data_IF_511738780395
#
_entry.id   IF_511738780395
#
_cell.length_a   1.000
_cell.length_b   1.000
_cell.length_c   1.000
_cell.angle_alpha   90.00
_cell.angle_beta   90.00
_cell.angle_gamma   90.00
#
_symmetry.space_group_name_H-M   'P 1'
#
loop_
_entity.id
_entity.type
_entity.pdbx_description
1 polymer ?
#
# COMPACT_ATOMS: atom_id res chain seq x y z
N UNK A 1 -4.09 -2.33 19.32
CA UNK A 1 -3.32 -2.17 18.26
C UNK A 1 -4.40 -1.56 17.14
N UNK A 2 -5.78 -1.66 16.63
CA UNK A 2 -6.55 -0.95 15.65
C UNK A 2 -7.00 0.36 16.12
N UNK A 3 -7.16 0.70 17.53
CA UNK A 3 -6.57 2.10 17.84
C UNK A 3 -5.65 3.20 17.88
N UNK A 4 -4.62 2.09 18.24
CA UNK A 4 -3.06 2.46 18.04
C UNK A 4 -2.76 3.12 16.86
N UNK A 5 -2.97 2.49 15.60
CA UNK A 5 -2.96 2.67 14.56
C UNK A 5 -3.86 3.97 14.22
N UNK A 6 -4.87 3.98 14.36
CA UNK A 6 -6.19 5.10 14.45
C UNK A 6 -5.54 6.56 15.30
N UNK A 7 -5.22 5.85 16.17
CA UNK A 7 -4.50 7.43 17.24
C UNK A 7 -3.08 7.59 16.58
N UNK A 8 -2.06 7.24 15.40
CA UNK A 8 -0.88 7.78 15.18
C UNK A 8 -0.04 7.03 16.16
N UNK A 9 -0.08 6.00 16.88
CA UNK A 9 0.45 5.88 17.69
C UNK A 9 1.67 4.62 17.19
N UNK A 10 1.10 3.57 16.38
CA UNK A 10 1.64 2.75 15.76
C UNK A 10 1.66 3.40 14.31
N UNK A 11 2.81 3.52 13.49
CA UNK A 11 2.64 3.98 11.74
C UNK A 11 2.58 2.89 11.36
N UNK A 12 1.06 2.89 10.64
CA UNK A 12 1.33 2.59 9.09
C UNK A 12 2.09 3.18 8.39
N UNK A 13 3.16 3.05 7.40
CA UNK A 13 3.78 3.77 6.44
C UNK A 13 2.77 4.12 5.36
N UNK A 14 2.54 5.42 5.20
CA UNK A 14 1.71 5.81 4.05
C UNK A 14 2.48 5.32 2.71
N UNK A 15 3.70 4.68 3.26
CA UNK A 15 4.61 4.02 1.98
C UNK A 15 4.05 2.75 1.79
N UNK A 16 2.68 2.28 1.70
CA UNK A 16 2.55 0.77 1.52
C UNK A 16 2.25 1.07 -0.10
N UNK A 17 2.50 -0.21 -0.72
CA UNK A 17 2.33 -1.08 -1.81
C UNK A 17 0.68 -0.38 -1.72
N UNK A 18 -0.36 -0.36 -3.14
CA UNK A 18 -1.23 -0.17 -3.14
C UNK A 18 -1.80 -1.64 -2.48
N UNK A 19 -3.02 -1.46 -1.79
CA UNK A 19 -3.56 -2.89 -0.66
C UNK A 19 -4.02 -3.91 -2.45
N UNK A 20 -3.03 -4.80 -1.66
CA UNK A 20 -2.89 -5.84 -2.58
C UNK A 20 -2.94 -7.09 -2.85
N UNK A 21 -4.28 -7.43 -1.34
CA UNK A 21 -4.23 -8.26 -0.68
C UNK A 21 -6.08 -8.73 -1.84
N UNK A 22 -6.53 -9.62 -2.25
CA UNK A 22 -7.87 -9.82 -2.51
C UNK A 22 -8.79 -9.75 -1.29
N UNK A 23 -9.49 -9.52 -1.45
CA UNK A 23 -10.97 -9.74 -0.78
C UNK A 23 -11.13 -11.02 -0.30
N UNK A 24 -11.00 -11.95 -0.95
CA UNK A 24 -11.16 -13.58 -0.20
C UNK A 24 -9.93 -13.52 0.71
N UNK A 25 -8.61 -13.19 0.87
CA UNK A 25 -7.67 -13.01 1.68
C UNK A 25 -7.58 -13.07 2.95
N UNK A 26 -8.69 -11.39 3.06
CA UNK A 26 -8.63 -10.68 3.85
C UNK A 26 -9.97 -11.46 4.89
N UNK A 27 -11.35 -12.26 3.85
CA UNK A 27 -12.18 -12.88 4.97
C UNK A 27 -11.37 -13.86 4.95
N UNK A 28 -10.44 -14.75 4.79
CA UNK A 28 -9.79 -15.77 5.55
C UNK A 28 -8.69 -15.43 6.44
N UNK A 29 -8.72 -14.10 6.86
CA UNK A 29 -8.16 -13.51 7.67
C UNK A 29 -8.99 -13.63 9.00
N UNK A 30 -10.00 -12.84 8.84
CA UNK A 30 -11.37 -12.49 10.05
C UNK A 30 -11.77 -13.99 10.41
N UNK A 31 -11.57 -15.08 9.22
CA UNK A 31 -11.84 -16.31 9.11
C UNK A 31 -11.22 -17.28 10.68
N UNK A 32 -9.70 -17.16 9.99
CA UNK A 32 -8.39 -17.43 11.07
C UNK A 32 -8.70 -17.10 12.20
N UNK A 33 -9.14 -15.46 12.35
CA UNK A 33 -8.64 -14.80 14.00
C UNK A 33 -10.15 -15.32 14.67
N UNK A 34 -11.31 -15.54 13.73
CA UNK A 34 -12.48 -16.02 14.72
C UNK A 34 -12.51 -17.43 15.28
N UNK A 35 -11.64 -18.36 14.39
CA UNK A 35 -11.08 -19.63 15.14
C UNK A 35 -9.58 -19.76 15.81
N UNK A 36 -9.48 -18.41 16.05
CA UNK A 36 -8.24 -18.45 16.88
C UNK A 36 -7.04 -19.07 16.31
N UNK A 37 -6.84 -19.34 15.42
CA UNK A 37 -5.79 -19.66 14.57
C UNK A 37 -4.83 -18.57 14.71
N UNK A 38 -3.49 -18.82 14.34
CA UNK A 38 -2.55 -17.83 14.34
C UNK A 38 -2.44 -17.48 13.12
N UNK A 39 -2.24 -15.99 13.17
CA UNK A 39 -2.20 -15.28 11.87
C UNK A 39 -1.06 -14.88 11.34
N UNK A 40 0.02 -15.24 11.71
CA UNK A 40 1.25 -14.31 12.04
C UNK A 40 1.92 -13.55 12.69
N UNK A 41 3.24 -13.22 12.43
CA UNK A 41 3.91 -12.24 13.58
C UNK A 41 3.43 -11.19 12.91
N UNK A 42 3.46 -9.67 13.87
CA UNK A 42 4.20 -8.25 13.86
C UNK A 42 5.49 -8.30 13.76
N UNK A 43 5.99 -7.25 12.99
CA UNK A 43 7.67 -7.47 12.90
C UNK A 43 7.64 -5.54 13.30
N UNK A 44 7.20 -4.73 14.37
CA UNK A 44 7.63 -3.62 14.71
C UNK A 44 9.00 -3.10 15.20
N UNK A 45 8.84 -1.89 14.75
CA UNK A 45 10.84 -1.04 15.03
C UNK A 45 9.79 0.28 15.67
N UNK A 46 10.66 0.32 16.78
CA UNK A 46 10.57 1.63 17.46
C UNK A 46 11.48 2.65 17.17
N UNK A 47 10.58 3.78 16.60
CA UNK A 47 11.37 4.87 16.63
C UNK A 47 12.68 5.66 17.26
N UNK A 48 13.32 5.62 17.22
CA UNK A 48 14.61 6.33 18.33
C UNK A 48 14.43 8.38 17.88
N UNK A 49 13.87 8.48 16.56
CA UNK A 49 13.60 9.88 16.43
C UNK A 49 12.48 10.67 16.69
N UNK A 50 12.23 10.90 17.91
CA UNK A 50 11.11 11.53 18.24
C UNK A 50 10.99 12.78 18.37
N UNK A 51 12.49 13.00 18.50
CA UNK A 51 12.67 15.18 18.52
C UNK A 51 12.86 15.38 16.83
N UNK A 52 12.96 14.28 15.87
CA UNK A 52 13.17 15.22 14.37
C UNK A 52 12.25 14.47 13.28
N UNK A 53 11.11 13.91 13.83
CA UNK A 53 10.49 13.31 12.91
C UNK A 53 9.38 14.51 12.63
N UNK A 54 9.20 15.19 11.23
CA UNK A 54 7.82 15.54 9.97
C UNK A 54 6.96 14.71 9.89
N UNK A 55 5.76 15.61 10.44
CA UNK A 55 4.84 15.03 10.48
C UNK A 55 4.02 14.53 9.21
N UNK A 56 3.28 13.01 9.23
CA UNK A 56 3.26 11.90 8.35
C UNK A 56 1.52 11.92 8.12
N UNK A 57 0.98 12.99 7.28
CA UNK A 57 0.05 13.07 6.95
C UNK A 57 -1.05 14.57 6.53
N UNK A 58 -1.59 14.43 5.36
CA UNK A 58 -2.82 14.76 4.81
C UNK A 58 -3.68 15.51 5.70
N UNK A 59 -3.81 16.64 6.99
CA UNK A 59 -5.00 17.17 7.20
C UNK A 59 -4.83 17.43 8.94
N UNK A 60 -4.02 17.81 9.69
CA UNK A 60 -4.29 18.22 11.34
C UNK A 60 -3.51 16.88 12.15
N UNK A 61 -2.36 17.47 12.94
CA UNK A 61 -1.82 17.24 14.03
C UNK A 61 -2.00 15.76 14.15
N UNK A 62 -1.18 14.91 13.48
CA UNK A 62 -0.72 13.72 13.50
C UNK A 62 0.54 13.49 14.44
N UNK A 63 0.47 12.97 15.84
CA UNK A 63 1.46 12.21 16.59
C UNK A 63 2.67 11.42 16.00
N UNK A 64 3.82 11.86 15.82
CA UNK A 64 4.87 11.07 15.34
C UNK A 64 4.62 9.49 16.26
N UNK A 65 4.37 8.39 14.98
CA UNK A 65 4.45 7.15 15.79
C UNK A 65 5.41 6.79 16.33
N UNK A 66 5.12 5.89 17.96
CA UNK A 66 6.40 5.72 18.38
C UNK A 66 7.20 4.23 17.82
N UNK A 67 6.01 3.02 17.09
CA UNK A 67 6.21 2.04 16.44
C UNK A 67 5.96 2.01 14.70
N UNK A 68 7.03 1.93 13.95
CA UNK A 68 6.95 1.43 12.94
C UNK A 68 6.42 -0.15 12.36
N UNK A 69 6.20 0.04 11.21
CA UNK A 69 5.32 -1.32 11.16
C UNK A 69 6.14 -2.01 10.24
N UNK A 70 6.82 -2.89 9.62
CA UNK A 70 7.89 -3.38 9.35
C UNK A 70 7.55 -4.52 8.49
N UNK A 71 7.03 -5.45 9.44
CA UNK A 71 6.14 -6.44 8.77
C UNK A 71 4.60 -6.60 9.05
N UNK A 72 4.00 -7.30 8.37
CA UNK A 72 2.38 -7.27 8.49
C UNK A 72 1.70 -7.03 8.27
N UNK A 73 1.64 -5.96 7.32
CA UNK A 73 1.16 -3.89 7.04
C UNK A 73 -0.30 -4.60 6.00
N UNK A 74 -0.17 -5.35 5.57
CA UNK A 74 -1.41 -5.84 4.61
C UNK A 74 -2.60 -6.35 5.67
N UNK A 75 -1.95 -7.33 6.87
CA UNK A 75 -2.78 -7.71 7.34
C UNK A 75 -3.63 -6.78 8.64
N UNK A 76 -2.27 -5.75 9.01
CA UNK A 76 -3.19 -4.96 9.89
C UNK A 76 -3.80 -3.62 9.45
N UNK A 77 -3.39 -3.44 7.68
CA UNK A 77 -4.06 -2.56 7.09
C UNK A 77 -5.69 -3.30 6.52
N UNK A 78 -5.80 -4.71 6.73
CA UNK A 78 -7.12 -5.13 6.45
C UNK A 78 -8.10 -5.30 7.91
N UNK A 79 -7.48 -5.19 8.53
CA UNK A 79 -8.15 -5.32 10.04
C UNK A 79 -8.34 -4.08 10.39
N UNK A 80 -8.11 -2.64 9.95
CA UNK A 80 -8.11 -1.40 10.10
C UNK A 80 -9.15 -0.80 9.28
N UNK A 81 -9.37 -0.82 8.14
CA UNK A 81 -9.82 -0.79 6.67
C UNK A 81 -11.72 -1.61 7.10
N UNK A 82 -11.69 -2.96 7.73
CA UNK A 82 -12.81 -3.53 7.96
C UNK A 82 -12.98 -2.69 9.08
N UNK A 83 -12.68 -3.19 10.69
CA UNK A 83 -13.56 -2.72 11.61
C UNK A 83 -13.63 -1.23 11.59
N UNK A 84 -12.78 -0.17 11.18
CA UNK A 84 -13.04 0.56 10.99
C UNK A 84 -14.15 1.23 10.06
N UNK A 85 -14.26 0.37 8.67
CA UNK A 85 -14.75 1.00 7.93
C UNK A 85 -14.33 1.94 6.72
N UNK A 86 -12.97 1.86 6.70
CA UNK A 86 -12.24 2.74 6.09
C UNK A 86 -11.88 2.38 4.69
N UNK A 87 -11.60 2.55 3.21
CA UNK A 87 -11.39 2.79 2.28
C UNK A 87 -10.03 2.41 2.22
N UNK A 88 -9.77 0.91 1.07
CA UNK A 88 -8.09 0.59 0.76
C UNK A 88 -7.63 1.55 -0.84
N UNK A 89 -6.52 2.13 -0.85
CA UNK A 89 -6.64 2.04 -2.15
C UNK A 89 -5.48 0.82 -2.97
N UNK A 90 -6.39 0.12 -3.93
CA UNK A 90 -5.97 -0.81 -4.32
C UNK A 90 -4.81 -0.58 -5.93
N UNK A 91 -4.34 -1.79 -6.16
CA UNK A 91 -3.11 -1.19 -7.11
C UNK A 91 -3.63 -0.52 -8.30
N UNK A 92 -4.82 -0.12 -8.73
CA UNK A 92 -5.31 0.36 -9.88
C UNK A 92 -5.63 2.00 -9.31
N UNK A 93 -5.03 2.05 -7.89
CA UNK A 93 -5.42 3.41 -7.48
C UNK A 93 -6.96 3.59 -7.37
N UNK A 94 -7.68 3.07 -7.45
CA UNK A 94 -9.15 2.73 -6.96
C UNK A 94 -9.19 2.89 -5.42
N UNK A 95 -10.10 3.89 -4.76
CA UNK A 95 -10.50 3.89 -3.50
C UNK A 95 -11.45 2.92 -3.51
N UNK A 96 -11.79 1.44 -3.10
CA UNK A 96 -12.57 0.75 -2.61
C UNK A 96 -12.69 0.46 -0.91
N UNK A 97 -14.17 -0.18 -0.59
CA UNK A 97 -14.13 -1.02 0.88
C UNK A 97 -14.38 -2.07 0.91
N UNK A 98 -14.03 -2.95 1.68
CA UNK A 98 -13.49 -3.76 1.62
C UNK A 98 -14.96 -4.30 2.51
N UNK A 99 -15.88 -5.68 1.66
CA UNK A 99 -16.92 -5.62 2.83
C UNK A 99 -16.64 -7.27 2.97
N UNK A 100 -17.15 -7.54 4.04
CA UNK A 100 -17.18 -9.32 4.79
C UNK A 100 -18.73 -9.26 5.55
N UNK A 101 -18.93 -10.20 4.39
CA UNK A 101 -20.66 -10.82 5.07
C UNK A 101 -20.02 -11.85 6.12
N UNK A 102 -21.52 -11.72 7.05
CA UNK A 102 -21.27 -13.19 8.06
C UNK A 102 -22.73 -13.94 8.47
N UNK A 103 -22.37 -15.06 8.16
CA UNK A 103 -23.67 -16.18 8.36
C UNK A 103 -23.79 -16.45 9.44
N UNK A 104 -24.16 -16.33 10.50
CA UNK A 104 -24.34 -17.22 12.32
C UNK A 104 -24.29 -17.96 12.52
N UNK A 105 -25.41 -18.69 11.87
CA UNK A 105 -26.14 -20.05 11.56
C UNK A 105 -24.70 -21.15 11.17
N UNK A 106 -24.14 -20.73 10.28
CA UNK A 106 -22.92 -21.64 9.51
C UNK A 106 -21.69 -21.07 10.47
N UNK A 107 -21.85 -19.84 10.88
CA UNK A 107 -20.33 -19.55 11.22
C UNK A 107 -19.32 -19.15 10.38
N UNK A 108 -19.70 -18.80 9.26
CA UNK A 108 -19.03 -18.49 7.46
C UNK A 108 -18.73 -17.32 7.19
N UNK A 109 -17.33 -16.61 7.12
CA UNK A 109 -17.41 -15.51 6.77
C UNK A 109 -17.52 -15.62 5.25
N UNK A 110 -17.96 -14.92 4.36
CA UNK A 110 -18.23 -14.37 2.81
C UNK A 110 -18.33 -13.26 2.29
N UNK A 111 -17.56 -13.49 1.05
CA UNK A 111 -17.60 -11.89 0.41
C UNK A 111 -19.05 -12.00 -0.34
N UNK A 112 -19.28 -10.62 -0.21
CA UNK A 112 -20.92 -10.64 -0.29
C UNK A 112 -21.16 -10.72 -1.93
N UNK A 113 -21.87 -11.70 -2.43
CA UNK A 113 -21.83 -11.36 -3.96
C UNK A 113 -23.82 -11.13 -3.70
N UNK A 114 -24.31 -11.44 -5.14
CA UNK A 114 -26.11 -10.70 -5.42
C UNK A 114 -26.83 -10.99 -4.81
N UNK A 115 -26.80 -12.89 -4.27
CA UNK A 115 -27.27 -13.57 -3.93
C UNK A 115 -27.11 -13.01 -2.28
N UNK A 116 -26.50 -13.64 -1.47
CA UNK A 116 -25.92 -13.24 -0.16
C UNK A 116 -26.69 -11.65 0.57
N UNK A 117 -26.50 -10.37 -1.13
CA UNK A 117 -26.27 -9.18 -0.33
C UNK A 117 -28.13 -9.20 -0.54
N UNK A 118 -29.24 -10.19 -0.67
CA UNK A 118 -30.56 -10.18 -0.49
C UNK A 118 -30.98 -11.28 0.40
N UNK A 119 -30.04 -12.07 1.23
CA UNK A 119 -30.81 -13.38 2.33
C UNK A 119 -30.29 -12.32 3.34
N UNK A 120 -31.75 -12.54 4.04
CA UNK A 120 -31.75 -12.08 5.48
C UNK A 120 -30.95 -13.07 6.33
N UNK A 121 -30.16 -13.94 6.03
CA UNK A 121 -29.43 -15.25 6.88
C UNK A 121 -27.83 -14.23 7.21
N UNK A 122 -27.37 -13.16 6.38
CA UNK A 122 -26.49 -12.97 6.39
C UNK A 122 -26.45 -11.52 7.18
N UNK A 123 -25.32 -11.22 8.47
CA UNK A 123 -24.68 -10.11 8.52
C UNK A 123 -24.10 -9.55 7.46
N UNK A 124 -24.88 -8.47 6.65
CA UNK A 124 -24.10 -8.19 5.19
C UNK A 124 -22.60 -7.21 5.35
N UNK A 125 -22.29 -6.25 6.53
CA UNK A 125 -21.25 -5.78 6.77
C UNK A 125 -20.85 -5.71 8.05
N UNK A 126 -19.92 -6.71 8.21
CA UNK A 126 -19.20 -6.66 9.69
C UNK A 126 -18.53 -5.62 10.34
N UNK A 127 -18.30 -4.43 9.46
CA UNK A 127 -18.02 -3.40 9.96
C UNK A 127 -18.60 -2.96 10.80
N UNK A 128 -19.81 -3.07 10.73
CA UNK A 128 -20.95 -2.13 11.34
C UNK A 128 -21.13 -2.79 13.17
N UNK A 129 -20.18 -3.75 13.79
CA UNK A 129 -19.98 -4.63 14.44
C UNK A 129 -19.27 -3.44 15.48
N UNK A 130 -18.17 -2.39 14.82
CA UNK A 130 -17.51 -1.85 15.54
C UNK A 130 -17.77 -0.59 15.03
N UNK A 131 -18.57 -0.20 14.87
CA UNK A 131 -18.86 1.31 14.94
C UNK A 131 -19.24 2.26 16.40
N UNK A 132 -19.05 3.34 16.64
CA UNK A 132 -19.69 3.81 17.95
C UNK A 132 -20.84 3.55 17.93
N UNK A 133 -22.05 3.66 17.19
CA UNK A 133 -23.44 3.39 17.64
C UNK A 133 -23.56 2.43 17.81
N UNK A 134 -22.85 1.37 17.55
CA UNK A 134 -23.09 0.15 17.58
C UNK A 134 -23.71 -0.35 19.17
N UNK A 135 -24.86 -0.95 19.24
CA UNK A 135 -25.68 -1.45 20.35
C UNK A 135 -26.18 -2.86 19.87
N UNK A 136 -25.26 -4.21 20.04
CA UNK A 136 -25.92 -5.86 20.34
C UNK A 136 -27.33 -5.86 20.19
N UNK A 137 -28.09 -5.74 21.66
CA UNK A 137 -29.02 -6.01 21.98
C UNK A 137 -30.20 -5.40 20.32
N UNK A 138 -29.91 -4.01 20.02
CA UNK A 138 -30.61 -3.44 18.66
C UNK A 138 -30.51 -4.65 17.67
N UNK A 139 -28.70 -4.57 17.33
CA UNK A 139 -28.65 -4.73 16.13
C UNK A 139 -29.08 -6.41 16.14
N UNK A 140 -28.83 -6.98 16.45
CA UNK A 140 -28.58 -8.76 17.09
C UNK A 140 -30.70 -8.95 16.62
N UNK A 141 -31.47 -8.33 17.74
CA UNK A 141 -32.84 -8.22 18.01
C UNK A 141 -33.20 -7.91 16.27
N UNK A 142 -32.74 -7.13 15.45
CA UNK A 142 -33.24 -6.54 14.60
C UNK A 142 -33.11 -7.60 13.19
N UNK A 143 -31.73 -8.31 13.29
CA UNK A 143 -31.48 -9.02 12.55
C UNK A 143 -32.21 -10.66 12.90
N UNK A 144 -32.39 -10.86 13.91
CA UNK A 144 -33.22 -12.08 14.20
C UNK A 144 -34.78 -11.63 13.92
N UNK A 145 -35.38 -10.91 13.86
CA UNK A 145 -37.00 -10.52 13.44
C UNK A 145 -36.64 -10.63 12.23
N UNK A 146 -36.15 -9.74 11.55
CA UNK A 146 -35.48 -9.93 9.88
C UNK A 146 -35.47 -11.37 9.20
N UNK A 147 -34.90 -12.23 9.68
CA UNK A 147 -34.64 -13.55 9.70
C UNK A 147 -35.56 -14.46 9.84
N UNK A 148 -36.82 -14.26 10.76
CA UNK A 148 -37.94 -14.82 11.62
C UNK A 148 -39.06 -14.33 10.73
N UNK A 149 -38.94 -13.13 9.65
CA UNK A 149 -39.91 -12.53 8.62
C UNK A 149 -39.72 -13.78 7.57
N UNK A 150 -38.87 -14.48 7.54
CA UNK A 150 -38.44 -15.59 6.39
C UNK A 150 -38.94 -16.98 6.48
N UNK A 151 -38.41 -17.52 7.98
CA UNK A 151 -39.10 -18.47 8.79
C UNK A 151 -38.45 -18.66 10.03
N UNK A 152 -39.37 -19.91 10.72
CA UNK A 152 -39.51 -19.47 11.92
C UNK A 152 -38.09 -20.11 12.73
N UNK A 153 -37.86 -19.47 13.59
CA UNK A 153 -36.38 -19.52 14.51
C UNK A 153 -36.75 -20.57 15.42
N UNK A 154 -36.11 -21.59 16.02
CA UNK A 154 -35.80 -21.84 17.06
C UNK A 154 -34.98 -21.70 18.27
N UNK A 155 -35.21 -20.88 19.96
CA UNK A 155 -34.72 -20.43 20.71
C UNK A 155 -32.99 -20.95 20.74
N UNK A 156 -32.85 -22.12 20.48
CA UNK A 156 -31.26 -22.45 20.21
C UNK A 156 -30.64 -21.88 19.18
N UNK A 157 -31.22 -21.64 18.19
CA UNK A 157 -30.90 -21.12 16.79
C UNK A 157 -30.69 -19.08 16.91
N UNK A 158 -31.54 -18.71 17.89
CA UNK A 158 -31.83 -17.41 17.89
C UNK A 158 -30.20 -17.38 19.19
N UNK A 159 -30.22 -18.41 20.36
CA UNK A 159 -29.10 -18.05 21.19
C UNK A 159 -27.92 -18.49 20.01
N UNK A 160 -27.64 -19.06 19.50
CA UNK A 160 -26.56 -19.45 18.02
C UNK A 160 -25.77 -17.79 17.30
N UNK A 161 -27.23 -17.11 17.34
CA UNK A 161 -27.25 -15.96 16.68
C UNK A 161 -26.41 -15.06 17.24
N UNK A 162 -27.01 -14.59 18.47
CA UNK A 162 -26.32 -13.77 19.76
C UNK A 162 -24.89 -14.11 19.57
N UNK A 163 -24.59 -15.45 20.13
CA UNK A 163 -23.66 -16.14 20.40
C UNK A 163 -22.17 -15.60 19.57
N UNK A 164 -22.44 -15.89 18.08
CA UNK A 164 -21.51 -16.00 16.69
C UNK A 164 -21.60 -14.53 16.75
N UNK A 165 -22.54 -13.70 16.90
CA UNK A 165 -22.09 -12.16 16.54
C UNK A 165 -21.29 -11.64 17.50
N UNK A 166 -21.77 -12.50 18.47
CA UNK A 166 -20.52 -11.59 19.58
C UNK A 166 -19.46 -11.85 19.61
N UNK A 167 -18.95 -13.16 19.71
CA UNK A 167 -17.73 -13.94 18.53
C UNK A 167 -17.00 -12.67 18.15
N UNK A 168 -17.54 -12.49 16.60
CA UNK A 168 -17.27 -11.57 15.45
C UNK A 168 -16.97 -10.41 16.57
N UNK A 169 -17.90 -9.79 16.84
CA UNK A 169 -17.57 -8.51 17.27
C UNK A 169 -16.58 -8.42 18.39
N UNK A 170 -15.60 -9.66 19.38
CA UNK A 170 -15.04 -9.70 20.37
C UNK A 170 -13.71 -9.87 19.67
N UNK A 171 -13.73 -10.14 18.16
CA UNK A 171 -12.20 -9.93 17.55
C UNK A 171 -11.57 -8.26 18.06
N UNK A 172 -11.59 -7.63 18.24
CA UNK A 172 -11.38 -6.66 18.58
C UNK A 172 -10.03 -6.92 19.56
N UNK A 173 -10.81 -7.77 20.23
CA UNK A 173 -9.72 -8.51 21.65
C UNK A 173 -9.02 -9.32 21.11
N UNK A 174 -8.48 -9.83 19.82
CA UNK A 174 -8.31 -10.57 18.89
C UNK A 174 -6.45 -10.27 19.56
N UNK A 175 -5.60 -11.32 20.15
CA UNK A 175 -3.90 -10.96 20.69
C UNK A 175 -2.96 -10.93 19.35
N UNK A 176 -2.41 -10.31 18.98
CA UNK A 176 -1.12 -10.57 18.07
C UNK A 176 -0.08 -10.85 18.64
N UNK A 177 0.49 -11.82 17.94
CA UNK A 177 2.24 -11.88 18.60
C UNK A 177 2.67 -11.17 17.87
N UNK A 178 3.87 -9.95 18.34
CA UNK A 178 4.44 -9.11 17.68
C UNK A 178 6.06 -9.35 18.00
N UNK A 179 6.94 -8.91 17.26
CA UNK A 179 8.42 -9.04 17.12
C UNK A 179 8.93 -7.68 17.47
N UNK A 180 9.47 -6.76 18.21
CA UNK A 180 9.70 -5.50 18.46
C UNK A 180 11.23 -5.37 18.20
N UNK A 181 11.51 -4.71 17.11
CA UNK A 181 12.86 -4.54 16.99
C UNK A 181 13.46 -2.70 17.60
N UNK A 182 14.13 -2.73 18.59
CA UNK A 182 15.02 -1.74 19.42
C UNK A 182 14.85 -0.18 18.21
N UNK A 183 15.59 0.76 18.96
CA UNK A 183 15.47 2.08 18.45
C UNK A 183 17.29 2.49 17.91
N UNK A 184 17.53 1.33 18.83
CA UNK A 184 19.21 1.58 18.40
C UNK A 184 19.61 0.65 17.27
N UNK A 185 18.55 -0.23 16.81
CA UNK A 185 18.58 -1.02 15.58
C UNK A 185 18.83 -0.16 14.18
N UNK A 186 19.85 0.03 13.75
CA UNK A 186 19.66 0.92 11.98
C UNK A 186 18.89 0.13 11.32
N UNK A 187 18.27 1.17 10.42
CA UNK A 187 17.22 0.93 9.14
C UNK A 187 17.73 -0.40 8.42
N UNK A 188 19.11 -0.11 7.58
CA UNK A 188 19.99 -1.36 7.48
C UNK A 188 19.68 -2.30 7.64
N UNK A 189 19.94 -2.50 9.39
CA UNK A 189 20.01 -3.90 9.92
C UNK A 189 18.07 -4.39 10.16
N UNK A 190 17.18 -3.02 9.98
CA UNK A 190 15.59 -3.56 9.95
C UNK A 190 15.69 -3.85 8.47
N UNK A 191 16.28 -3.35 7.56
CA UNK A 191 15.97 -3.68 6.19
C UNK A 191 16.54 -5.80 5.85
N UNK A 192 17.88 -5.76 6.77
CA UNK A 192 18.38 -7.62 6.64
C UNK A 192 17.48 -8.20 7.06
N UNK A 193 16.73 -7.68 8.71
CA UNK A 193 15.95 -8.41 9.43
C UNK A 193 15.21 -8.68 8.66
N UNK A 194 14.14 -7.40 7.91
CA UNK A 194 13.20 -8.19 6.95
C UNK A 194 13.15 -8.87 6.15
N UNK A 195 14.17 -8.56 5.28
CA UNK A 195 14.30 -10.00 4.10
C UNK A 195 14.58 -11.15 4.63
N UNK A 196 15.47 -11.29 5.64
CA UNK A 196 15.93 -12.74 6.42
C UNK A 196 14.55 -13.32 6.60
N UNK A 197 13.53 -12.35 7.44
CA UNK A 197 12.35 -12.81 7.92
C UNK A 197 11.28 -13.45 6.59
N UNK A 198 11.67 -12.38 5.29
CA UNK A 198 10.66 -12.95 4.41
C UNK A 198 11.44 -13.44 3.06
N UNK A 199 12.38 -14.39 3.42
CA UNK A 199 12.75 -14.98 2.45
C UNK A 199 12.12 -16.21 1.70
N UNK A 200 10.92 -16.60 2.51
CA UNK A 200 10.37 -17.38 2.13
C UNK A 200 8.70 -17.25 1.38
N UNK A 201 9.00 -15.47 1.53
CA UNK A 201 7.91 -14.92 1.25
C UNK A 201 7.84 -13.68 -0.47
N UNK A 202 7.05 -13.04 -0.77
CA UNK A 202 7.42 -12.08 -1.70
C UNK A 202 8.55 -11.04 -1.43
N UNK A 203 9.89 -11.16 -1.71
CA UNK A 203 10.97 -10.40 -0.78
C UNK A 203 10.29 -8.82 -1.70
N UNK A 204 10.96 -8.00 -0.33
CA UNK A 204 10.47 -6.61 -0.70
C UNK A 204 10.88 -6.17 -2.12
N UNK A 205 10.19 -5.21 -2.69
CA UNK A 205 11.25 -4.63 -3.60
C UNK A 205 12.04 -3.69 -2.85
N UNK A 206 13.26 -3.66 -3.56
CA UNK A 206 13.99 -2.34 -3.05
C UNK A 206 13.48 -1.18 -3.39
N UNK A 207 12.95 -0.89 -4.79
CA UNK A 207 12.11 0.35 -4.87
C UNK A 207 11.13 0.99 -3.39
N UNK A 208 10.59 -0.20 -2.67
CA UNK A 208 9.56 0.16 -1.70
C UNK A 208 10.48 0.55 -0.58
N UNK A 209 11.80 0.31 0.00
CA UNK A 209 12.27 1.09 0.68
C UNK A 209 12.87 3.01 0.27
N UNK A 210 12.98 2.65 -0.89
CA UNK A 210 13.22 3.92 -1.52
C UNK A 210 12.21 5.12 -1.33
N UNK A 211 10.96 4.47 -1.85
CA UNK A 211 9.66 4.99 -1.49
C UNK A 211 9.37 5.28 -0.10
N UNK A 212 9.69 4.57 0.79
CA UNK A 212 9.46 4.49 1.80
C UNK A 212 10.69 5.76 2.10
N UNK A 213 11.74 6.10 1.85
CA UNK A 213 12.48 6.92 2.23
C UNK A 213 11.92 8.58 2.07
N UNK A 214 11.25 8.58 0.33
CA UNK A 214 10.89 9.38 -0.27
C UNK A 214 9.46 10.17 0.84
N UNK A 215 8.87 9.25 1.34
CA UNK A 215 7.95 9.75 2.12
C UNK A 215 8.59 10.06 3.33
N UNK A 216 9.35 9.87 4.45
CA UNK A 216 9.80 10.82 5.27
C UNK A 216 10.85 12.33 5.10
N UNK A 217 11.25 11.94 3.38
CA UNK A 217 12.43 12.82 3.36
C UNK A 217 11.86 14.30 2.32
N UNK A 218 10.96 13.72 1.69
CA UNK A 218 10.39 14.00 0.23
C UNK A 218 8.96 13.53 0.11
N UNK A 219 7.87 13.87 0.83
CA UNK A 219 6.77 13.30 0.94
C UNK A 219 5.69 13.68 -0.77
N UNK A 220 6.25 14.84 -1.63
CA UNK A 220 5.82 15.25 -2.88
C UNK A 220 6.30 14.73 -4.00
N UNK A 221 7.17 13.90 -4.07
CA UNK A 221 8.33 13.30 -4.70
C UNK A 221 7.31 12.12 -5.13
N UNK A 222 6.58 11.74 -4.11
CA UNK A 222 6.07 9.94 -3.74
C UNK A 222 4.69 10.29 -4.33
N UNK A 223 4.08 11.19 -3.96
CA UNK A 223 2.55 11.35 -4.36
C UNK A 223 2.65 11.66 -6.12
N UNK A 224 3.57 12.86 -6.40
CA UNK A 224 4.15 12.87 -7.61
C UNK A 224 3.92 11.81 -8.84
N UNK A 225 4.96 10.74 -8.20
CA UNK A 225 5.04 9.79 -8.97
C UNK A 225 3.46 8.54 -8.86
N UNK A 226 3.06 8.40 -7.46
CA UNK A 226 1.56 8.06 -7.68
C UNK A 226 0.63 8.28 -8.35
N UNK A 227 0.76 9.78 -8.51
CA UNK A 227 -0.55 11.36 -9.56
C UNK A 227 -0.15 10.50 -10.61
N UNK A 228 0.95 10.75 -11.49
CA UNK A 228 1.52 10.61 -13.02
C UNK A 228 1.17 9.24 -13.18
N UNK A 229 1.66 7.80 -12.72
CA UNK A 229 0.85 6.79 -12.83
C UNK A 229 -0.46 6.77 -13.04
N UNK A 230 -1.17 7.24 -12.05
CA UNK A 230 -2.82 7.20 -12.15
C UNK A 230 -3.11 8.01 -13.47
N UNK A 231 -2.78 9.20 -14.02
CA UNK A 231 -3.13 9.90 -14.83
C UNK A 231 -2.40 9.22 -16.24
N UNK A 232 -1.45 7.88 -16.04
CA UNK A 232 -1.52 6.68 -17.35
C UNK A 232 -2.00 6.50 -17.72
N UNK A 233 -3.25 5.82 -16.87
CA UNK A 233 -4.48 5.20 -17.02
C UNK A 233 -5.71 5.78 -17.42
N UNK A 234 -5.90 7.00 -16.60
CA UNK A 234 -7.40 8.00 -16.68
C UNK A 234 -6.62 9.02 -16.82
N UNK A 235 -7.84 9.68 -18.02
CA UNK A 235 -7.30 10.96 -18.52
C UNK A 235 -7.90 12.10 -17.64
N UNK A 236 -6.97 13.21 -17.33
CA UNK A 236 -7.70 14.17 -17.34
C UNK A 236 -8.09 14.91 -18.11
N UNK A 237 -9.01 15.20 -17.96
CA UNK A 237 -10.19 15.78 -19.01
C UNK A 237 -9.74 17.95 -19.19
N UNK A 238 -9.10 18.29 -17.93
CA UNK A 238 -9.15 19.57 -17.75
C UNK A 238 -7.77 20.17 -18.06
N UNK A 239 -6.42 19.05 -18.34
CA UNK A 239 -5.18 19.91 -18.30
C UNK A 239 -4.65 18.52 -19.21
N UNK A 240 -3.35 18.40 -19.90
CA UNK A 240 -2.27 17.63 -20.10
C UNK A 240 -1.95 16.46 -19.08
N UNK A 241 -2.06 15.48 -19.66
CA UNK A 241 -1.92 14.23 -18.85
C UNK A 241 -0.97 13.81 -19.88
N UNK A 242 -0.69 12.47 -18.98
CA UNK A 242 0.23 10.96 -19.29
C UNK A 242 -0.75 10.44 -19.74
N UNK A 243 -1.89 10.02 -20.02
CA UNK A 243 -2.40 9.40 -20.70
C UNK A 243 -1.82 8.56 -21.91
N UNK A 244 -2.03 7.25 -22.14
CA UNK A 244 -1.66 6.48 -23.06
C UNK A 244 -2.49 4.92 -22.92
N UNK A 245 -2.25 4.55 -24.13
CA UNK A 245 -2.86 3.24 -24.64
C UNK A 245 -1.91 2.28 -24.74
N UNK A 246 -0.78 2.66 -24.93
CA UNK A 246 0.31 1.37 -24.41
C UNK A 246 1.09 0.87 -23.08
N UNK A 247 1.08 1.24 -22.40
CA UNK A 247 2.29 1.23 -21.16
C UNK A 247 0.97 1.90 -19.61
N UNK A 248 0.80 1.18 -18.67
CA UNK A 248 0.52 1.68 -17.55
C UNK A 248 1.51 1.58 -16.57
N UNK A 249 2.73 2.47 -16.26
CA UNK A 249 3.72 1.97 -15.27
C UNK A 249 3.23 1.76 -13.89
N UNK A 250 4.22 1.74 -13.18
CA UNK A 250 3.74 1.36 -11.53
C UNK A 250 4.79 2.50 -10.87
N UNK A 251 4.60 3.85 -9.79
CA UNK A 251 5.41 4.10 -8.76
C UNK A 251 6.78 3.79 -9.01
N UNK A 252 6.83 2.69 -8.57
CA UNK A 252 8.28 1.45 -8.53
C UNK A 252 9.06 1.40 -9.98
N UNK A 253 7.92 1.65 -11.22
CA UNK A 253 8.57 1.71 -12.05
C UNK A 253 9.23 2.73 -12.51
N UNK A 254 8.76 4.14 -12.68
CA UNK A 254 8.98 4.94 -12.70
C UNK A 254 9.85 5.64 -11.95
N UNK A 255 10.08 5.23 -10.75
CA UNK A 255 11.27 5.61 -9.37
C UNK A 255 12.26 4.97 -10.05
N UNK A 256 12.58 4.09 -10.78
CA UNK A 256 13.22 2.92 -11.43
C UNK A 256 13.73 3.85 -12.46
N UNK A 257 13.01 4.89 -12.88
CA UNK A 257 13.84 5.96 -14.46
C UNK A 257 14.44 6.68 -13.43
N UNK A 258 13.83 7.69 -12.92
CA UNK A 258 14.33 8.65 -12.28
C UNK A 258 15.56 8.47 -11.69
N UNK A 259 15.96 7.24 -10.82
CA UNK A 259 17.33 6.86 -10.35
C UNK A 259 17.90 6.21 -11.53
N UNK A 260 17.55 5.90 -12.40
CA UNK A 260 18.58 5.60 -13.71
C UNK A 260 19.01 6.96 -14.13
N UNK A 261 18.18 8.02 -14.23
CA UNK A 261 18.79 9.61 -14.86
C UNK A 261 19.51 10.13 -13.91
N UNK A 262 18.83 10.07 -12.63
CA UNK A 262 19.82 10.75 -11.68
C UNK A 262 21.24 10.18 -11.43
N UNK A 263 21.40 8.79 -10.93
CA UNK A 263 22.56 8.16 -10.37
C UNK A 263 23.36 7.45 -11.38
N UNK A 264 22.46 7.39 -12.71
CA UNK A 264 23.20 6.16 -13.58
C UNK A 264 23.59 4.81 -13.19
N UNK A 265 22.82 4.71 -12.10
CA UNK A 265 22.55 3.36 -11.57
C UNK A 265 21.42 2.64 -11.94
N UNK A 266 21.04 1.20 -11.93
CA UNK A 266 20.20 -0.03 -12.05
C UNK A 266 19.88 -0.46 -10.83
N UNK A 267 21.02 -1.01 -9.62
CA UNK A 267 20.75 -1.87 -8.70
C UNK A 267 20.48 -0.99 -7.41
N UNK A 268 19.32 -0.79 -6.94
CA UNK A 268 18.40 0.02 -6.13
C UNK A 268 19.14 -0.06 -5.06
N UNK A 269 19.64 -1.46 -4.47
CA UNK A 269 20.46 -1.19 -2.93
C UNK A 269 21.69 -0.53 -2.76
N UNK A 270 22.22 0.25 -3.80
CA UNK A 270 23.40 1.35 -3.63
C UNK A 270 22.39 2.42 -3.79
N UNK A 271 21.40 2.45 -4.29
CA UNK A 271 20.23 3.72 -4.44
C UNK A 271 20.14 4.32 -2.94
N UNK A 272 19.61 3.31 -1.88
CA UNK A 272 19.22 3.13 -0.99
C UNK A 272 20.01 3.78 -0.03
N UNK A 273 20.99 3.21 -0.17
CA UNK A 273 22.19 3.65 0.45
C UNK A 273 22.48 5.05 0.24
N UNK A 274 22.87 5.61 -0.78
CA UNK A 274 23.19 6.94 -1.18
C UNK A 274 22.44 7.82 -0.68
N UNK A 275 20.83 7.52 -0.83
CA UNK A 275 19.99 8.58 -0.61
C UNK A 275 19.56 8.46 1.02
N UNK A 276 20.07 7.33 1.88
CA UNK A 276 20.85 7.83 3.48
C UNK A 276 21.97 8.69 3.67
N UNK A 277 22.41 9.25 2.48
CA UNK A 277 23.77 9.58 2.86
C UNK A 277 24.83 9.18 2.75
N UNK A 278 24.80 7.64 2.30
CA UNK A 278 26.34 6.91 2.67
C UNK A 278 27.29 7.36 1.61
N UNK A 279 28.16 7.47 2.20
CA UNK A 279 29.58 7.19 0.83
C UNK A 279 29.62 5.86 0.44
N UNK A 280 29.85 5.18 -0.83
CA UNK A 280 30.17 4.06 -0.74
C UNK A 280 31.67 3.51 -0.78
N UNK A 281 32.36 4.54 -0.98
CA UNK A 281 33.42 3.92 -0.79
C UNK A 281 34.54 4.24 1.00
N UNK A 282 33.71 5.32 1.50
CA UNK A 282 33.93 5.44 2.96
C UNK A 282 33.69 4.77 3.87
N UNK A 283 32.03 4.61 3.49
CA UNK A 283 31.19 3.60 4.40
C UNK A 283 30.44 5.15 5.01
N UNK A 284 30.97 5.84 5.45
CA UNK A 284 30.33 7.21 6.12
C UNK A 284 28.84 7.93 5.91
N UNK A 285 28.31 8.17 6.90
CA UNK A 285 27.01 9.04 7.16
C UNK A 285 27.16 10.69 6.98
N UNK A 286 26.48 11.20 6.15
CA UNK A 286 26.14 12.63 6.37
C UNK A 286 24.77 13.10 5.72
N UNK A 287 23.80 14.21 6.41
CA UNK A 287 22.67 14.52 6.10
C UNK A 287 22.89 15.34 5.68
N UNK A 288 23.96 16.54 5.20
CA UNK A 288 24.42 17.28 3.71
C UNK A 288 24.42 16.61 2.70
N UNK A 289 25.09 15.41 2.51
CA UNK A 289 25.20 14.36 1.60
C UNK A 289 23.97 13.57 0.97
N UNK A 290 22.75 13.49 2.10
CA UNK A 290 21.72 12.89 1.96
C UNK A 290 20.93 14.09 0.98
N UNK A 291 20.71 15.40 1.78
CA UNK A 291 19.50 15.96 1.23
C UNK A 291 20.23 16.76 -0.34
N UNK A 292 21.80 16.95 -0.70
CA UNK A 292 22.40 16.91 -2.09
C UNK A 292 21.57 16.28 -2.43
N UNK A 293 21.56 14.05 -2.28
CA UNK A 293 21.45 13.36 -2.96
C UNK A 293 19.81 13.18 -3.66
N UNK A 294 18.73 14.06 -2.76
CA UNK A 294 17.74 14.13 -3.01
C UNK A 294 17.23 14.91 -3.75
N UNK A 295 18.10 16.62 -3.03
CA UNK A 295 17.53 17.39 -4.91
C UNK A 295 18.18 16.97 -6.07
N UNK A 296 19.55 16.09 -6.28
CA UNK A 296 19.57 15.30 -7.21
C UNK A 296 18.58 14.59 -7.71
N UNK A 297 17.54 13.61 -7.27
CA UNK A 297 16.53 12.80 -7.27
C UNK A 297 15.45 13.60 -7.54
N UNK A 298 15.25 14.98 -6.63
CA UNK A 298 13.70 15.85 -7.05
C UNK A 298 14.16 16.17 -8.80
N UNK A 299 15.03 16.64 -9.12
CA UNK A 299 15.55 17.49 -10.63
C UNK A 299 15.08 16.30 -11.43
N UNK A 300 15.81 14.83 -11.24
CA UNK A 300 15.25 14.13 -12.59
C UNK A 300 13.93 13.71 -12.42
N UNK A 301 13.09 13.37 -10.97
CA UNK A 301 12.31 13.10 -10.98
C UNK A 301 10.92 14.47 -12.27
N UNK A 302 11.45 15.47 -12.08
CA UNK A 302 10.72 16.16 -12.42
C UNK A 302 11.15 15.99 -14.04
N UNK A 303 11.72 15.72 -14.69
CA UNK A 303 12.42 15.33 -16.14
C UNK A 303 11.46 14.27 -16.23
N UNK A 304 11.40 13.21 -15.31
CA UNK A 304 11.03 12.10 -15.82
C UNK A 304 9.13 11.96 -16.41
N UNK A 305 8.83 12.75 -15.32
CA UNK A 305 7.20 12.77 -14.92
C UNK A 305 6.72 14.32 -15.45
N UNK A 306 7.71 14.91 -16.26
CA UNK A 306 7.31 15.77 -17.57
C UNK A 306 6.26 15.23 -18.81
N UNK A 307 5.07 15.33 -19.19
CA UNK A 307 4.22 15.28 -19.59
C UNK A 307 4.65 15.18 -21.11
N UNK A 308 5.57 16.26 -21.40
CA UNK A 308 5.98 15.95 -23.05
C UNK A 308 7.36 15.09 -23.18
N UNK A 309 8.08 14.90 -22.24
CA UNK A 309 8.97 14.19 -22.53
C UNK A 309 8.35 12.55 -22.64
N UNK A 310 7.07 12.30 -21.49
CA UNK A 310 6.41 10.98 -22.01
C UNK A 310 5.19 10.91 -23.35
N UNK A 311 4.91 11.77 -24.16
CA UNK A 311 4.35 11.77 -25.18
C UNK A 311 5.83 11.65 -26.09
N UNK A 312 6.65 12.21 -25.82
CA UNK A 312 7.60 11.99 -26.85
C UNK A 312 8.10 10.82 -26.72
N UNK A 313 8.92 10.11 -26.16
CA UNK A 313 8.95 8.80 -25.89
C UNK A 313 8.04 7.78 -26.39
N UNK A 314 6.52 7.79 -25.99
CA UNK A 314 5.54 6.77 -26.56
C UNK A 314 5.65 7.42 -28.10
N UNK A 315 5.78 8.61 -28.41
CA UNK A 315 5.87 8.60 -30.08
C UNK A 315 7.02 7.42 -30.70
N UNK A 316 8.03 7.43 -30.20
CA UNK A 316 9.34 6.44 -30.68
C UNK A 316 8.84 5.30 -30.45
N UNK A 317 8.57 4.80 -29.09
CA UNK A 317 7.63 3.06 -29.40
C UNK A 317 6.95 3.28 -30.24
N UNK A 318 6.07 3.98 -30.32
CA UNK A 318 5.01 3.92 -31.30
C UNK A 318 5.30 3.65 -32.57
N UNK A 319 6.52 4.03 -33.04
CA UNK A 319 7.35 4.13 -34.38
C UNK A 319 8.50 2.84 -34.48
N UNK A 320 8.76 2.48 -33.20
CA UNK A 320 9.39 1.25 -33.29
C UNK A 320 8.13 -0.24 -33.72
N UNK A 321 6.79 0.38 -33.68
CA UNK A 321 6.06 -0.72 -33.82
C UNK A 321 4.96 -0.94 -32.65
N UNK A 322 5.63 -0.92 -31.15
CA UNK A 322 5.01 -1.12 -29.98
C UNK A 322 3.42 0.03 -30.29
N UNK A 323 2.41 -0.74 -31.06
CA UNK A 323 1.44 0.20 -30.92
C UNK A 323 -0.04 -0.03 -29.84
N UNK A 324 0.24 -0.88 -29.20
CA UNK A 324 -0.53 -1.65 -27.89
C UNK A 324 0.38 -2.38 -26.82
N UNK A 325 -0.33 -2.34 -25.55
CA UNK A 325 -0.03 -3.25 -24.81
C UNK A 325 0.20 -4.17 -24.49
N UNK A 326 -0.53 -4.98 -25.58
CA UNK A 326 -0.24 -6.12 -25.40
C UNK A 326 0.85 -7.22 -26.17
N UNK A 327 1.51 -6.04 -27.49
CA UNK A 327 2.55 -6.84 -28.22
C UNK A 327 4.30 -6.55 -27.24
N UNK A 328 3.91 -5.94 -25.92
CA UNK A 328 4.87 -5.86 -25.19
C UNK A 328 5.48 -7.12 -24.14
N UNK A 329 6.17 -7.62 -24.51
CA UNK A 329 6.46 -8.76 -23.18
C UNK A 329 6.95 -8.74 -22.36
N UNK A 330 8.03 -7.38 -22.16
CA UNK A 330 8.42 -6.90 -20.90
C UNK A 330 8.24 -5.14 -20.39
N UNK A 331 7.18 -5.06 -19.78
CA UNK A 331 6.89 -3.67 -19.12
C UNK A 331 8.31 -3.10 -18.70
N UNK A 332 9.11 -3.74 -18.07
CA UNK A 332 10.32 -3.48 -17.78
C UNK A 332 11.36 -2.76 -18.00
N UNK A 333 11.80 -3.22 -19.38
CA UNK A 333 12.49 -3.30 -20.74
C UNK A 333 12.04 -2.03 -21.34
N UNK A 334 10.75 -1.94 -21.94
CA UNK A 334 9.98 -0.51 -21.72
C UNK A 334 10.29 0.78 -21.06
N UNK A 335 10.48 0.81 -19.66
CA UNK A 335 10.52 1.58 -18.90
C UNK A 335 12.58 1.77 -18.76
N UNK A 336 13.00 0.79 -18.90
CA UNK A 336 14.66 1.46 -18.85
C UNK A 336 14.81 1.93 -20.01
N UNK A 337 14.00 1.58 -21.28
CA UNK A 337 14.37 2.52 -22.92
C UNK A 337 13.71 4.07 -22.66
N UNK A 338 12.88 4.04 -21.23
CA UNK A 338 12.43 5.38 -21.11
C UNK A 338 13.90 6.11 -20.67
N UNK A 339 14.84 5.70 -19.95
CA UNK A 339 15.66 6.46 -18.91
C UNK A 339 16.82 6.36 -20.03
N UNK A 340 16.89 5.67 -21.08
CA UNK A 340 17.87 5.91 -21.83
C UNK A 340 17.72 7.09 -23.09
N UNK A 341 15.96 6.95 -23.02
CA UNK A 341 15.59 8.54 -24.28
C UNK A 341 15.37 9.75 -23.05
N UNK A 342 15.96 9.78 -21.69
CA UNK A 342 15.83 10.67 -21.51
C UNK A 342 17.41 11.46 -20.46
N UNK A 343 18.49 10.26 -20.92
CA UNK A 343 19.56 10.48 -21.06
C UNK A 343 19.77 11.04 -22.24
N UNK A 344 19.71 10.03 -23.35
CA UNK A 344 19.75 11.31 -25.04
C UNK A 344 19.43 12.31 -25.05
N UNK A 345 18.53 12.77 -24.66
CA UNK A 345 17.74 13.62 -24.77
C UNK A 345 18.36 15.01 -23.83
N UNK A 346 18.55 14.55 -22.33
CA UNK A 346 18.48 15.68 -21.59
C UNK A 346 20.13 16.15 -21.49
N UNK A 347 20.95 15.07 -21.33
CA UNK A 347 22.41 15.17 -21.44
C UNK A 347 23.08 15.41 -22.86
N UNK A 348 22.90 13.92 -23.96
CA UNK A 348 23.56 13.91 -25.04
C UNK A 348 22.98 14.97 -25.96
N UNK A 349 21.95 15.90 -25.92
CA UNK A 349 20.99 16.35 -26.39
C UNK A 349 20.64 16.23 -28.23
N UNK A 350 20.64 14.59 -28.11
CA UNK A 350 19.93 13.63 -29.15
C UNK A 350 18.44 14.50 -29.77
N UNK A 351 18.90 14.92 -30.81
CA UNK A 351 17.55 15.37 -31.85
C UNK A 351 16.58 14.12 -31.80
N UNK A 352 14.84 14.43 -32.01
CA UNK A 352 13.91 13.34 -32.00
C UNK A 352 14.33 12.46 -33.35
N UNK A 353 15.35 12.18 -34.04
CA UNK A 353 15.68 11.29 -35.19
C UNK A 353 16.73 10.31 -34.72
N UNK A 354 17.62 10.98 -33.69
CA UNK A 354 18.85 9.86 -33.38
C UNK A 354 18.12 9.66 -31.97
N UNK A 355 17.04 9.67 -31.60
CA UNK A 355 16.42 8.84 -30.23
C UNK A 355 15.29 7.80 -30.58
N UNK A 356 15.14 7.92 -31.87
CA UNK A 356 14.52 6.68 -32.84
C UNK A 356 15.16 5.29 -32.73
#
# INVERSE_FOLDING_TARGET
>A
LVNDIDMGVIGLPDIQRPFVWKDIKVRDLFDSMYKGYPVGYLLLWANANVDNSKYIGVGGKQKIPNLLIVDGQQRLTSIFAVMKGKEVIRENFNKEHIIISFKPLEEKFEIPDAASRRSPEYVQDISKLWQPDFKAHIFIGDFIKNLEASRALTEDEKAKIWETIQNVKNLEHYSFSALELSANISEEEVSDIFVRINSQGKTLNQADFILTLMSVFWDEGRTDLERFCHETRTPNLQAASAFNYIITPSPDQMLRVSVGLCFKRAVLKYVYSILRGKDLETGTFSEERREKQFELLKEANKKVLDVTNWHEYLKCIKQAGYIKGDIISSKTTIIYVYTMFLIGREEYKMDMFELR
#
